data_IF_247644873284
#
_entry.id   IF_247644873284
#
_cell.length_a   1.000
_cell.length_b   1.000
_cell.length_c   1.000
_cell.angle_alpha   90.00
_cell.angle_beta   90.00
_cell.angle_gamma   90.00
#
_symmetry.space_group_name_H-M   'P 1'
#
loop_
_entity.id
_entity.type
_entity.pdbx_description
1 polymer ?
#
# COMPACT_ATOMS: atom_id res chain seq x y z
N UNK A 1 -19.11 -13.31 -9.09
CA UNK A 1 -20.37 -13.92 -8.88
C UNK A 1 -20.23 -15.21 -8.37
N UNK A 2 -21.36 -15.53 -7.84
CA UNK A 2 -21.74 -16.63 -7.07
C UNK A 2 -21.32 -18.09 -7.66
N UNK A 3 -21.36 -17.64 -8.98
CA UNK A 3 -21.24 -18.83 -10.20
C UNK A 3 -19.52 -19.24 -10.36
N UNK A 4 -18.68 -18.10 -9.39
CA UNK A 4 -17.43 -18.83 -9.81
C UNK A 4 -16.78 -17.89 -11.52
N UNK A 5 -17.69 -17.36 -12.18
CA UNK A 5 -17.57 -16.71 -13.40
C UNK A 5 -16.84 -15.51 -13.27
N UNK A 6 -15.73 -16.05 -14.17
CA UNK A 6 -14.47 -14.83 -14.22
C UNK A 6 -14.72 -13.97 -15.47
N UNK A 7 -14.99 -12.63 -14.96
CA UNK A 7 -15.33 -11.32 -15.93
C UNK A 7 -14.04 -10.86 -15.95
N UNK A 8 -13.43 -10.64 -17.19
CA UNK A 8 -12.72 -9.00 -17.05
C UNK A 8 -12.84 -7.81 -17.07
N UNK A 9 -12.95 -7.01 -16.24
CA UNK A 9 -13.02 -5.55 -16.26
C UNK A 9 -12.47 -4.97 -17.51
N UNK A 10 -11.67 -4.87 -17.77
CA UNK A 10 -10.75 -4.28 -19.09
C UNK A 10 -10.48 -4.91 -20.60
N UNK A 11 -11.38 -5.69 -21.01
CA UNK A 11 -11.50 -6.20 -22.52
C UNK A 11 -10.71 -5.49 -23.13
N UNK A 12 -10.50 -4.23 -23.15
CA UNK A 12 -10.42 -3.36 -24.32
C UNK A 12 -8.96 -2.65 -24.04
N UNK A 13 -8.57 -2.69 -23.03
CA UNK A 13 -7.72 -2.02 -22.84
C UNK A 13 -6.07 -2.55 -23.31
N UNK A 14 -5.26 -1.53 -24.62
CA UNK A 14 -4.60 -2.10 -24.98
C UNK A 14 -2.98 -2.24 -24.27
N UNK A 15 -3.56 -2.59 -23.01
CA UNK A 15 -2.30 -1.79 -21.83
C UNK A 15 -1.67 -3.29 -21.60
N UNK A 16 -0.83 -3.11 -22.62
CA UNK A 16 0.75 -3.83 -21.72
C UNK A 16 1.54 -3.39 -21.12
N UNK A 17 1.57 -3.74 -20.01
CA UNK A 17 2.21 -3.34 -18.55
C UNK A 17 1.77 -3.87 -17.22
N UNK A 18 2.21 -3.58 -16.22
CA UNK A 18 2.10 -4.45 -14.94
C UNK A 18 0.92 -3.40 -13.75
N UNK A 19 -0.14 -4.77 -13.50
CA UNK A 19 -1.16 -4.25 -12.40
C UNK A 19 -0.58 -4.50 -11.02
N UNK A 20 -0.79 -3.82 -10.28
CA UNK A 20 -0.35 -4.52 -8.61
C UNK A 20 -1.76 -3.91 -8.07
N UNK A 21 -1.94 -4.57 -6.71
CA UNK A 21 -2.52 -4.35 -6.04
C UNK A 21 -3.99 -3.57 -5.94
N UNK A 22 -4.79 -4.22 -6.40
CA UNK A 22 -6.26 -3.97 -6.46
C UNK A 22 -7.28 -3.57 -5.03
N UNK A 23 -7.40 -2.51 -5.16
CA UNK A 23 -8.40 -2.40 -3.46
C UNK A 23 -9.90 -2.10 -3.99
N UNK A 24 -11.27 -2.65 -3.28
CA UNK A 24 -12.53 -2.40 -3.73
C UNK A 24 -13.00 -1.27 -2.77
N UNK A 25 -14.34 -0.58 -3.31
CA UNK A 25 -14.87 0.68 -2.69
C UNK A 25 -15.55 0.26 -2.03
N UNK A 26 -16.00 0.96 -0.93
CA UNK A 26 -16.96 0.79 0.24
C UNK A 26 -18.32 0.21 -0.34
N UNK A 27 -19.05 0.87 -1.03
CA UNK A 27 -20.02 0.31 -1.73
C UNK A 27 -19.80 -0.63 -2.61
N UNK A 28 -18.93 -1.31 -2.88
CA UNK A 28 -17.98 -2.56 -3.87
C UNK A 28 -18.56 -1.87 -5.64
N UNK A 29 -18.72 -0.59 -5.76
CA UNK A 29 -18.63 0.36 -6.93
C UNK A 29 -17.67 0.15 -8.03
N UNK A 30 -16.25 0.38 -7.28
CA UNK A 30 -15.17 0.46 -7.82
C UNK A 30 -13.94 -0.18 -7.54
N UNK A 31 -13.07 -0.29 -8.62
CA UNK A 31 -11.99 -1.36 -8.11
C UNK A 31 -10.62 0.21 -7.94
N UNK A 32 -10.15 0.44 -7.57
CA UNK A 32 -8.24 1.21 -7.27
C UNK A 32 -7.02 0.25 -6.98
N UNK A 33 -6.37 0.97 -8.25
CA UNK A 33 -5.37 -0.19 -8.47
C UNK A 33 -4.39 0.51 -8.87
N UNK A 34 -2.77 0.16 -8.98
CA UNK A 34 -2.10 0.67 -9.46
C UNK A 34 -1.27 -0.39 -10.90
N UNK A 35 -1.11 0.90 -11.62
CA UNK A 35 -1.08 0.45 -13.34
C UNK A 35 0.33 0.98 -13.60
N UNK A 36 1.71 0.46 -14.00
CA UNK A 36 2.43 0.92 -15.15
C UNK A 36 2.48 0.26 -16.19
N UNK A 37 1.92 1.19 -17.35
CA UNK A 37 2.16 0.98 -18.93
C UNK A 37 3.47 0.29 -19.24
N UNK A 38 3.61 -0.82 -20.39
CA UNK A 38 4.96 -0.97 -20.96
C UNK A 38 6.04 -0.13 -20.82
N UNK A 39 5.69 1.25 -21.74
CA UNK A 39 6.48 2.05 -22.17
C UNK A 39 6.81 3.41 -20.90
N UNK A 40 6.12 2.89 -20.04
CA UNK A 40 6.83 4.01 -18.88
C UNK A 40 7.12 3.54 -17.78
N UNK A 41 7.87 4.58 -16.93
CA UNK A 41 8.69 4.32 -15.94
C UNK A 41 8.35 4.21 -14.78
N UNK A 42 7.42 4.67 -13.99
CA UNK A 42 6.63 4.72 -12.73
C UNK A 42 4.97 4.44 -12.76
N UNK A 43 4.68 3.23 -11.84
CA UNK A 43 3.43 2.94 -11.33
C UNK A 43 2.55 4.33 -11.14
N UNK A 44 1.10 3.86 -11.57
CA UNK A 44 0.59 5.37 -10.96
C UNK A 44 -1.30 4.67 -10.31
N UNK A 45 -2.03 5.39 -10.06
CA UNK A 45 -3.12 5.08 -9.55
C UNK A 45 -4.19 5.14 -10.08
N UNK A 46 -5.01 3.88 -10.73
CA UNK A 46 -6.10 3.82 -11.52
C UNK A 46 -7.19 3.48 -10.62
N UNK A 47 -8.68 4.36 -11.55
CA UNK A 47 -10.10 3.67 -10.64
C UNK A 47 -10.43 2.91 -11.80
N UNK A 48 -11.03 1.97 -11.89
CA UNK A 48 -12.21 1.57 -12.73
C UNK A 48 -14.13 1.36 -12.17
N UNK A 49 -15.09 1.17 -12.66
CA UNK A 49 -15.83 0.45 -12.57
C UNK A 49 -15.78 -0.77 -12.42
N UNK A 50 -16.50 -1.18 -11.28
CA UNK A 50 -16.82 -3.27 -11.48
C UNK A 50 -17.80 -3.49 -12.70
N UNK A 51 -18.28 -2.65 -13.27
CA UNK A 51 -18.59 -2.90 -14.80
C UNK A 51 -17.74 -2.35 -15.90
N UNK A 52 -16.60 -2.25 -15.91
CA UNK A 52 -15.62 -2.50 -16.24
C UNK A 52 -15.54 -0.63 -17.23
N UNK A 53 -16.58 0.06 -17.04
CA UNK A 53 -16.33 1.24 -17.45
C UNK A 53 -15.89 2.25 -16.56
N UNK A 54 -15.53 3.61 -16.89
CA UNK A 54 -14.89 4.86 -16.69
C UNK A 54 -13.88 4.63 -16.15
N UNK A 55 -12.99 4.10 -16.45
CA UNK A 55 -11.40 3.99 -16.45
C UNK A 55 -10.60 5.37 -16.10
N UNK A 56 -10.27 5.60 -15.33
CA UNK A 56 -9.74 7.18 -14.86
C UNK A 56 -8.35 7.20 -14.68
N UNK A 57 -7.50 7.46 -14.65
CA UNK A 57 -5.86 7.78 -13.99
C UNK A 57 -6.26 8.79 -12.63
N UNK A 58 -5.52 8.38 -11.95
CA UNK A 58 -5.69 9.19 -10.36
C UNK A 58 -3.92 10.40 -10.41
N UNK A 59 -3.20 9.63 -10.45
CA UNK A 59 -1.78 9.94 -10.27
C UNK A 59 -0.77 10.15 -11.19
N UNK A 60 -0.23 11.41 -11.27
CA UNK A 60 0.65 11.28 -12.54
C UNK A 60 2.06 11.85 -11.94
N UNK A 61 3.26 11.81 -12.77
CA UNK A 61 4.62 12.43 -12.68
C UNK A 61 5.86 11.26 -12.45
N UNK A 62 7.11 11.91 -12.19
CA UNK A 62 8.17 10.34 -11.82
C UNK A 62 7.89 10.22 -10.79
N UNK A 63 6.92 9.86 -9.90
CA UNK A 63 6.71 8.80 -9.15
C UNK A 63 5.88 7.77 -9.14
N UNK A 64 6.20 6.32 -8.44
CA UNK A 64 5.82 5.57 -8.04
C UNK A 64 4.82 5.43 -6.73
N UNK A 65 3.34 5.78 -7.36
CA UNK A 65 2.73 5.45 -6.64
C UNK A 65 1.73 3.98 -6.44
N UNK A 66 1.97 3.29 -5.29
CA UNK A 66 1.50 2.33 -5.05
C UNK A 66 0.70 1.86 -3.51
N UNK A 67 0.27 0.09 -3.94
CA UNK A 67 -0.27 -0.18 -2.86
C UNK A 67 -1.69 0.59 -2.07
N UNK A 68 -2.68 1.28 -3.08
CA UNK A 68 -3.75 2.35 -2.94
C UNK A 68 -4.88 1.45 -1.62
N UNK A 69 -5.21 2.61 -1.18
CA UNK A 69 -6.50 2.12 -0.21
C UNK A 69 -7.59 3.57 -0.04
N UNK A 70 -8.74 2.82 -0.38
CA UNK A 70 -10.16 3.95 -0.13
C UNK A 70 -9.46 3.80 1.33
N UNK A 71 -10.24 5.47 1.45
CA UNK A 71 -10.20 5.82 3.17
C UNK A 71 -11.58 5.53 3.71
N UNK A 72 -12.02 5.74 4.86
CA UNK A 72 -13.35 5.21 5.67
C UNK A 72 -14.01 6.36 5.17
N UNK A 73 -13.48 7.31 5.42
CA UNK A 73 -14.51 8.75 5.09
C UNK A 73 -14.84 9.05 3.40
N UNK A 74 -15.00 7.87 3.04
CA UNK A 74 -15.54 8.17 1.42
C UNK A 74 -15.08 9.28 0.60
N UNK A 75 -14.00 10.30 0.90
CA UNK A 75 -13.32 11.11 0.98
C UNK A 75 -11.62 10.77 -0.38
N UNK A 76 -11.32 9.99 0.78
CA UNK A 76 -9.72 10.20 0.50
C UNK A 76 -9.26 9.10 0.41
N UNK A 77 -8.11 8.69 -0.59
CA UNK A 77 -7.09 7.21 -0.94
C UNK A 77 -6.01 7.64 -0.31
N UNK A 78 -5.34 6.62 0.48
CA UNK A 78 -4.13 7.13 0.90
C UNK A 78 -2.94 5.60 -0.15
N UNK A 79 -1.96 6.13 -0.05
CA UNK A 79 -1.18 5.06 -1.04
C UNK A 79 1.03 4.97 -0.28
N UNK A 80 1.03 4.32 -0.80
CA UNK A 80 2.33 4.19 -0.74
C UNK A 80 3.15 5.03 -2.10
N UNK A 81 4.20 6.31 -2.02
CA UNK A 81 4.61 6.99 -2.69
C UNK A 81 6.37 6.65 -2.92
N UNK A 82 6.97 7.02 -4.00
CA UNK A 82 8.38 7.59 -3.72
C UNK A 82 8.51 9.47 -3.80
N UNK A 83 7.31 9.54 -3.89
CA UNK A 83 7.48 11.51 -3.96
C UNK A 83 8.39 11.99 -2.47
N UNK A 84 8.76 11.04 -1.17
CA UNK A 84 9.39 11.45 -0.19
C UNK A 84 10.94 11.94 -0.32
N UNK A 85 10.98 11.17 -1.90
CA UNK A 85 12.93 11.58 -2.35
C UNK A 85 13.77 10.89 -1.25
N UNK A 86 13.89 10.08 -0.27
CA UNK A 86 14.46 9.30 0.25
C UNK A 86 14.76 7.60 -0.57
N UNK A 87 16.07 7.33 -0.41
CA UNK A 87 16.24 6.24 -0.85
C UNK A 87 16.78 5.22 0.25
N UNK A 88 16.60 3.90 0.27
CA UNK A 88 16.79 3.00 0.91
C UNK A 88 18.29 2.82 1.07
N UNK A 89 19.07 2.32 2.54
CA UNK A 89 20.10 2.46 2.60
C UNK A 89 20.63 0.71 2.75
N UNK A 90 20.07 0.22 2.48
CA UNK A 90 20.19 -1.15 1.84
C UNK A 90 21.15 -0.99 0.23
N UNK A 91 21.90 -2.22 0.31
CA UNK A 91 22.15 -2.04 -1.25
C UNK A 91 21.69 -2.74 -2.33
N UNK A 92 20.94 -2.36 -3.54
CA UNK A 92 21.22 -1.60 -4.32
C UNK A 92 20.60 -0.61 -3.42
N UNK A 93 20.61 1.07 -3.88
CA UNK A 93 20.15 1.89 -3.34
C UNK A 93 18.82 2.05 -4.15
N UNK A 94 17.62 2.07 -3.70
CA UNK A 94 16.48 2.58 -4.17
C UNK A 94 15.48 3.47 -3.82
N UNK A 95 14.74 3.72 -4.32
CA UNK A 95 13.72 4.70 -3.64
C UNK A 95 12.82 3.90 -2.44
N UNK A 96 12.66 4.75 -1.63
CA UNK A 96 12.50 4.47 -0.53
C UNK A 96 10.90 4.90 -0.87
N UNK A 97 9.89 4.39 -0.21
CA UNK A 97 8.29 4.24 -0.14
C UNK A 97 8.05 5.12 1.02
N UNK A 98 6.69 5.97 0.86
CA UNK A 98 6.71 6.74 1.90
C UNK A 98 5.09 6.86 2.06
N UNK A 99 4.07 7.16 3.61
CA UNK A 99 2.59 7.29 3.13
C UNK A 99 2.03 8.39 2.39
N UNK A 100 1.07 8.84 1.40
CA UNK A 100 0.79 9.51 1.27
C UNK A 100 -1.43 9.64 0.97
N UNK A 101 -1.66 10.40 1.44
CA UNK A 101 -3.02 10.64 0.89
C UNK A 101 -3.11 11.60 -0.17
N UNK A 102 -4.45 11.23 -1.14
CA UNK A 102 -5.17 12.49 -1.72
C UNK A 102 -6.38 12.29 -1.73
N UNK A 103 -6.72 13.22 -2.42
CA UNK A 103 -8.71 13.05 -2.38
C UNK A 103 -9.19 12.05 -3.67
N UNK A 104 -9.62 11.58 -3.97
CA UNK A 104 -10.64 10.19 -4.67
C UNK A 104 -10.76 10.79 -6.17
N UNK A 105 -10.40 12.14 -6.45
CA UNK A 105 -9.85 12.08 -7.32
C UNK A 105 -8.42 12.01 -7.89
N UNK A 106 -7.56 12.20 -6.83
CA UNK A 106 -6.11 12.37 -7.08
C UNK A 106 -5.07 13.47 -7.05
N UNK A 107 -6.10 14.76 -6.31
CA UNK A 107 -5.54 15.92 -6.27
C UNK A 107 -4.95 16.06 -4.85
N UNK A 108 -4.42 17.03 -4.31
CA UNK A 108 -4.30 17.43 -3.08
C UNK A 108 -3.20 16.34 -2.82
N UNK A 109 -2.35 15.48 -3.30
CA UNK A 109 -1.31 14.67 -2.70
C UNK A 109 -0.23 15.57 -1.63
N UNK A 110 -0.63 15.09 -0.28
CA UNK A 110 0.23 15.15 0.73
C UNK A 110 1.08 14.34 1.42
N UNK A 111 1.71 13.65 2.00
CA UNK A 111 2.97 12.58 2.35
C UNK A 111 2.37 13.06 4.21
N UNK A 112 2.04 11.79 4.28
CA UNK A 112 1.30 10.83 5.46
C UNK A 112 2.61 10.80 6.61
N UNK A 113 3.44 10.11 5.72
CA UNK A 113 4.80 10.06 6.76
C UNK A 113 5.99 9.96 5.94
N UNK A 114 6.96 10.26 7.03
CA UNK A 114 8.34 10.54 6.56
C UNK A 114 9.60 10.37 7.33
N UNK A 115 9.46 8.36 6.90
CA UNK A 115 10.36 7.80 7.23
C UNK A 115 11.48 7.80 6.09
N UNK A 116 12.97 7.74 6.63
CA UNK A 116 13.92 7.71 6.30
C UNK A 116 13.86 6.32 5.18
N UNK A 117 13.46 5.49 5.74
CA UNK A 117 13.27 4.00 4.60
C UNK A 117 11.82 3.84 4.82
N UNK A 118 11.58 2.32 4.07
CA UNK A 118 9.92 2.26 3.39
C UNK A 118 9.20 2.50 4.69
N UNK A 119 8.36 2.98 4.44
CA UNK A 119 6.18 2.95 4.73
C UNK A 119 5.80 2.54 3.66
N UNK A 120 4.90 1.45 3.72
CA UNK A 120 4.49 0.56 2.88
C UNK A 120 2.97 -0.30 3.24
N UNK A 121 2.31 -0.61 2.24
CA UNK A 121 1.53 -1.87 2.51
C UNK A 121 0.33 -1.40 3.40
N UNK A 122 -0.53 -0.24 3.27
CA UNK A 122 -1.17 0.31 4.07
C UNK A 122 -2.57 -0.47 4.01
N UNK A 123 -3.04 -0.88 5.08
CA UNK A 123 -4.96 -1.18 5.32
C UNK A 123 -5.68 -0.36 6.09
N UNK A 124 -7.05 -0.54 6.32
CA UNK A 124 -7.72 0.22 6.91
C UNK A 124 -8.26 -0.77 8.38
N UNK A 125 -7.98 -0.44 9.81
CA UNK A 125 -8.66 -1.10 10.53
C UNK A 125 -10.21 -0.90 10.56
N UNK A 126 -10.90 -1.71 11.70
CA UNK A 126 -12.11 -1.09 12.02
C UNK A 126 -12.47 -0.21 12.89
N UNK A 127 -10.83 0.33 12.95
CA UNK A 127 -11.21 1.63 14.73
C UNK A 127 -10.87 3.05 12.80
N UNK A 128 -10.36 2.68 11.93
CA UNK A 128 -10.55 3.62 10.68
C UNK A 128 -8.85 4.01 11.19
N UNK A 129 -8.14 3.39 11.96
CA UNK A 129 -6.30 3.45 11.58
C UNK A 129 -6.35 3.14 10.51
N UNK A 130 -5.06 3.59 9.79
CA UNK A 130 -4.19 3.28 8.84
C UNK A 130 -3.06 1.98 9.45
N UNK A 131 -3.43 0.61 9.32
CA UNK A 131 -1.94 -0.16 9.65
C UNK A 131 -1.08 -0.81 8.55
N UNK A 132 -0.46 -0.17 8.45
CA UNK A 132 1.00 -0.68 7.35
C UNK A 132 2.65 -1.06 8.23
N UNK A 133 3.36 -1.71 6.98
CA UNK A 133 4.70 -1.76 7.24
C UNK A 133 5.48 -0.54 7.24
N UNK A 134 6.16 -0.58 8.18
CA UNK A 134 7.40 0.40 8.56
C UNK A 134 8.88 -0.51 8.92
N UNK A 135 9.86 -0.14 8.27
CA UNK A 135 10.77 -0.43 7.86
C UNK A 135 11.65 0.49 9.16
N UNK A 136 12.16 -0.14 10.21
CA UNK A 136 13.60 1.18 10.96
C UNK A 136 14.83 0.34 10.52
N UNK A 137 16.16 1.42 9.94
CA UNK A 137 16.76 1.07 9.85
C UNK A 137 17.58 1.72 11.08
N UNK A 138 17.95 1.03 12.26
CA UNK A 138 18.63 1.58 13.27
C UNK A 138 19.46 0.87 14.00
N UNK A 139 20.81 1.54 14.81
CA UNK A 139 22.04 0.94 14.94
C UNK A 139 21.93 -0.43 15.76
N UNK A 140 20.89 -0.77 16.83
CA UNK A 140 20.80 -2.04 16.86
C UNK A 140 20.59 -3.07 15.73
N UNK A 141 21.25 -4.27 16.33
CA UNK A 141 21.40 -5.32 15.08
C UNK A 141 19.92 -5.22 14.29
N UNK A 142 18.94 -4.70 14.23
CA UNK A 142 17.79 -4.26 13.89
C UNK A 142 17.69 -3.79 12.68
N UNK A 143 18.87 -3.63 11.35
CA UNK A 143 18.55 -2.83 10.32
C UNK A 143 17.50 -4.21 9.38
N UNK A 144 17.34 -5.15 10.31
CA UNK A 144 16.09 -6.60 9.52
C UNK A 144 15.08 -5.41 9.35
N UNK A 145 14.26 -5.30 11.02
CA UNK A 145 13.25 -5.06 11.10
C UNK A 145 11.93 -4.20 10.19
N UNK A 146 11.32 -4.84 10.12
CA UNK A 146 9.88 -4.33 9.28
C UNK A 146 8.59 -4.56 9.89
N UNK A 147 8.35 -4.26 10.45
CA UNK A 147 7.10 -4.34 11.50
C UNK A 147 6.07 -3.59 11.53
N UNK A 148 4.48 -4.02 11.79
CA UNK A 148 3.59 -3.30 11.70
C UNK A 148 3.35 -2.03 12.75
N UNK A 149 3.01 -0.64 11.97
CA UNK A 149 2.57 0.24 12.72
C UNK A 149 1.49 0.79 12.30
N UNK A 150 0.75 1.44 13.13
CA UNK A 150 -0.41 2.27 12.63
C UNK A 150 -0.40 3.78 12.37
N UNK A 151 -1.08 4.70 12.12
CA UNK A 151 -1.23 5.98 11.57
C UNK A 151 -2.70 6.07 11.55
N UNK A 152 -3.29 7.47 12.02
CA UNK A 152 -4.63 8.03 11.92
C UNK A 152 -4.60 8.62 10.02
N UNK A 153 -5.22 8.83 9.43
CA UNK A 153 -5.47 9.08 8.29
C UNK A 153 -5.05 10.32 7.97
N UNK A 154 -5.05 11.56 8.92
CA UNK A 154 -4.34 12.66 8.79
C UNK A 154 -2.70 12.07 9.11
N UNK A 155 -2.22 11.62 9.48
CA UNK A 155 -0.75 11.52 9.93
C UNK A 155 -0.64 11.59 11.30
N UNK A 156 -1.97 11.65 12.02
CA UNK A 156 -0.86 11.92 13.90
C UNK A 156 -1.17 10.71 13.91
N UNK A 157 -1.02 10.22 15.25
CA UNK A 157 -0.56 9.27 16.53
C UNK A 157 -0.43 7.64 15.53
N UNK A 158 1.34 8.35 15.08
CA UNK A 158 2.02 7.19 14.91
C UNK A 158 2.61 6.30 15.94
N UNK A 159 2.10 4.81 15.74
CA UNK A 159 2.43 3.64 16.91
C UNK A 159 3.02 2.65 16.23
N UNK A 160 3.93 2.07 17.04
CA UNK A 160 4.04 0.63 16.73
C UNK A 160 2.84 -0.38 17.17
N UNK A 161 2.05 -0.89 16.03
CA UNK A 161 1.01 -1.94 16.40
C UNK A 161 1.73 -3.36 16.97
N UNK A 162 2.57 -3.77 16.52
CA UNK A 162 3.23 -5.22 16.77
C UNK A 162 5.06 -5.15 16.61
N UNK A 163 5.60 -5.87 17.30
CA UNK A 163 7.60 -6.02 16.75
C UNK A 163 8.28 -5.36 17.67
N UNK A 164 7.72 -4.67 18.72
CA UNK A 164 8.62 -3.43 19.39
C UNK A 164 9.39 -4.56 20.18
N UNK A 165 9.38 -5.78 20.27
CA UNK A 165 9.95 -6.66 21.20
C UNK A 165 9.85 -8.17 20.57
N UNK A 166 9.47 -7.85 19.21
CA UNK A 166 10.42 -9.19 18.79
C UNK A 166 11.56 -9.42 17.91
N UNK A 167 12.39 -10.49 17.94
CA UNK A 167 13.36 -10.63 17.08
C UNK A 167 12.52 -11.41 15.85
N UNK A 168 11.84 -11.74 15.71
CA UNK A 168 11.33 -12.68 14.36
C UNK A 168 9.72 -12.88 14.20
N UNK A 169 9.05 -12.89 13.34
CA UNK A 169 9.68 -12.69 11.76
C UNK A 169 10.60 -11.32 11.85
N UNK A 170 11.85 -11.44 10.63
CA UNK A 170 12.45 -9.93 10.75
C UNK A 170 11.25 -9.04 10.11
N UNK A 171 10.74 -9.61 9.30
CA UNK A 171 9.50 -9.20 8.23
C UNK A 171 8.13 -9.24 8.26
N UNK A 172 7.20 -8.50 8.67
CA UNK A 172 5.76 -8.74 8.80
C UNK A 172 5.01 -7.61 8.20
N UNK A 173 4.24 -8.20 6.88
CA UNK A 173 3.69 -6.80 5.97
C UNK A 173 2.47 -7.70 5.59
N UNK A 174 1.28 -6.73 4.57
CA UNK A 174 0.88 -7.36 4.12
C UNK A 174 -0.55 -7.90 5.02
N UNK A 175 -0.65 -6.75 6.34
CA UNK A 175 -1.59 -6.71 7.78
C UNK A 175 -3.09 -6.25 7.52
N UNK A 176 -3.90 -7.27 7.40
CA UNK A 176 -5.65 -6.91 7.17
C UNK A 176 -6.51 -7.35 8.64
N UNK A 177 -6.92 -6.49 9.15
CA UNK A 177 -7.81 -7.26 9.95
C UNK A 177 -9.31 -8.23 9.92
N UNK A 178 -9.05 -9.27 10.39
CA UNK A 178 -10.27 -10.33 10.40
C UNK A 178 -11.57 -10.06 10.81
N UNK A 179 -12.22 -9.51 10.12
CA UNK A 179 -13.81 -8.59 9.71
C UNK A 179 -14.46 -9.23 11.27
N UNK A 180 -14.80 -8.50 11.84
CA UNK A 180 -15.67 -8.93 13.24
C UNK A 180 -14.75 -9.10 14.19
N UNK A 181 -13.42 -8.87 14.29
CA UNK A 181 -12.36 -9.51 15.46
C UNK A 181 -11.57 -8.58 15.69
N UNK A 182 -10.45 -8.09 16.90
CA UNK A 182 -9.43 -7.73 17.10
C UNK A 182 -8.24 -8.31 16.21
N UNK A 183 -8.25 -9.42 15.54
CA UNK A 183 -7.25 -9.81 15.06
C UNK A 183 -6.79 -9.43 13.63
N UNK A 184 -5.65 -9.49 13.70
CA UNK A 184 -4.88 -8.99 12.23
C UNK A 184 -4.25 -10.24 11.75
N UNK A 185 -4.15 -10.67 10.59
CA UNK A 185 -3.73 -11.58 9.54
C UNK A 185 -2.55 -10.92 8.78
N UNK A 186 -1.33 -11.59 8.84
CA UNK A 186 -0.15 -10.55 8.24
C UNK A 186 0.91 -12.07 7.99
N UNK A 187 1.68 -11.58 6.55
CA UNK A 187 2.51 -12.32 6.38
C UNK A 187 3.80 -12.24 6.75
N UNK A 188 4.45 -12.97 7.60
CA UNK A 188 5.90 -13.12 8.30
C UNK A 188 6.96 -14.20 7.24
N UNK A 189 8.12 -13.28 7.07
CA UNK A 189 9.42 -13.63 6.75
C UNK A 189 10.50 -13.39 7.03
N UNK A 190 11.58 -14.26 6.94
CA UNK A 190 13.05 -13.48 6.82
C UNK A 190 12.98 -11.86 5.94
N UNK A 191 14.01 -11.45 6.41
CA UNK A 191 14.27 -9.87 5.75
C UNK A 191 15.09 -10.30 3.79
N UNK A 192 15.88 -11.61 3.59
CA UNK A 192 16.42 -11.70 2.35
C UNK A 192 15.99 -12.95 1.66
N UNK A 193 14.37 -13.04 2.20
CA UNK A 193 14.11 -14.34 1.85
C UNK A 193 12.78 -14.50 0.88
N UNK A 194 13.21 -13.22 -0.14
CA UNK A 194 12.20 -13.29 -1.74
C UNK A 194 11.18 -12.39 -1.14
N UNK A 195 10.87 -12.09 0.38
CA UNK A 195 9.83 -12.02 0.99
C UNK A 195 8.79 -12.69 1.02
N UNK A 196 9.10 -14.08 0.51
CA UNK A 196 8.25 -14.94 0.91
C UNK A 196 7.86 -15.10 2.15
N UNK A 197 6.85 -15.80 2.71
CA UNK A 197 6.48 -16.06 4.12
C UNK A 197 5.07 -16.95 4.43
N UNK A 198 4.99 -17.33 5.47
CA UNK A 198 3.95 -17.75 5.88
C UNK A 198 3.01 -16.89 7.04
N UNK A 199 1.68 -17.34 7.01
CA UNK A 199 0.91 -16.36 7.29
C UNK A 199 0.31 -16.50 8.90
#
# INVERSE_FOLDING_TARGET
SPEGKLVQLMPRLPLHGSFWRPDVSHDATKVLFCFKPHNEKSFHLYEIGIDGEGLRQLTKGPFDDLDPIYLPDGAHIMFSTTRGHTYVRCMPPTNAYVLARCDRDGRDIYLVSRNNEPDYLPSVLDDGRVIYTRWEYTDKPLWRPQKLWTVNPDGTQVAMYWGNQSVWPDLVKDARQIPGTTRVMATGSAHHNWFAGSV
#
